data_IF_156310801138
#
_entry.id   IF_156310801138
#
_cell.length_a   1.000
_cell.length_b   1.000
_cell.length_c   1.000
_cell.angle_alpha   90.00
_cell.angle_beta   90.00
_cell.angle_gamma   90.00
#
_symmetry.space_group_name_H-M   'P 1'
#
loop_
_entity.id
_entity.type
_entity.pdbx_description
1 polymer ?
#
# COMPACT_ATOMS: atom_id res chain seq x y z
N UNK A 1 33.26 2.66 5.54
CA UNK A 1 32.77 2.09 5.52
C UNK A 1 31.36 1.77 5.29
N UNK A 2 31.19 1.20 3.81
CA UNK A 2 29.24 1.32 3.70
C UNK A 2 28.58 0.41 4.65
N UNK A 3 27.49 1.17 5.60
CA UNK A 3 26.59 0.34 6.16
C UNK A 3 25.33 -0.04 5.13
N UNK A 4 25.30 -1.26 4.35
CA UNK A 4 23.98 -1.57 3.61
C UNK A 4 23.13 -1.65 4.51
N UNK A 5 21.92 -0.81 4.07
CA UNK A 5 20.64 -1.12 5.00
C UNK A 5 19.79 -1.99 3.59
N UNK A 6 19.78 -3.50 3.64
CA UNK A 6 18.85 -3.81 2.78
C UNK A 6 17.53 -4.22 3.99
N UNK A 7 16.48 -3.47 3.80
CA UNK A 7 15.09 -3.18 4.17
C UNK A 7 14.47 -4.80 3.68
N UNK A 8 15.11 -5.91 2.75
CA UNK A 8 14.60 -6.94 2.87
C UNK A 8 14.82 -7.89 3.63
N UNK A 9 15.74 -7.78 4.01
CA UNK A 9 16.09 -9.58 5.32
C UNK A 9 16.44 -9.41 6.93
N UNK A 10 15.43 -8.27 7.46
CA UNK A 10 15.52 -8.35 9.02
C UNK A 10 16.56 -7.52 9.87
N UNK A 11 17.97 -7.46 8.84
CA UNK A 11 19.23 -7.16 9.45
C UNK A 11 19.30 -5.40 9.87
N UNK A 12 19.67 -4.90 10.71
CA UNK A 12 19.46 -3.40 11.10
C UNK A 12 18.88 -2.52 10.62
N UNK A 13 17.75 -2.49 10.33
CA UNK A 13 17.13 -1.35 10.31
C UNK A 13 16.93 0.06 11.12
N UNK A 14 17.90 0.70 10.37
CA UNK A 14 18.75 2.23 10.95
C UNK A 14 19.87 2.07 12.04
N UNK A 15 20.15 0.76 11.67
CA UNK A 15 21.59 1.06 13.17
C UNK A 15 22.65 1.87 12.81
N UNK A 16 22.76 2.81 11.61
CA UNK A 16 23.48 3.76 11.33
C UNK A 16 22.53 5.26 11.72
N UNK A 17 21.12 5.26 11.92
CA UNK A 17 20.62 6.52 12.63
C UNK A 17 21.03 7.33 13.90
N UNK A 18 21.01 5.95 14.84
CA UNK A 18 21.80 6.83 16.36
C UNK A 18 23.42 7.22 16.56
N UNK A 19 24.02 6.34 15.45
CA UNK A 19 25.31 7.45 15.01
C UNK A 19 25.52 8.53 14.49
N UNK A 20 24.57 8.70 13.03
CA UNK A 20 24.76 9.80 12.77
C UNK A 20 24.07 11.24 13.93
N UNK A 21 22.63 10.60 14.31
CA UNK A 21 21.98 11.27 15.27
C UNK A 21 22.71 11.80 16.61
N UNK A 22 23.55 11.02 16.77
CA UNK A 22 24.53 11.82 18.04
C UNK A 22 25.95 12.54 17.48
N UNK A 23 26.16 12.65 16.16
CA UNK A 23 26.09 14.38 15.75
C UNK A 23 26.04 15.02 15.36
N UNK A 24 25.09 15.25 15.34
CA UNK A 24 23.84 16.22 15.44
C UNK A 24 23.47 16.36 13.98
N UNK A 25 23.35 15.03 12.59
CA UNK A 25 22.24 15.41 12.13
C UNK A 25 21.23 15.03 11.93
N UNK A 26 20.41 16.00 11.64
CA UNK A 26 18.87 15.45 11.50
C UNK A 26 18.76 14.80 10.62
N UNK A 27 17.79 13.50 11.10
CA UNK A 27 17.15 12.61 10.14
C UNK A 27 15.53 12.09 10.60
N UNK A 28 14.86 12.43 9.33
CA UNK A 28 13.46 11.90 9.46
C UNK A 28 13.15 10.36 10.26
N UNK A 29 11.90 10.25 10.69
CA UNK A 29 12.00 9.20 11.51
C UNK A 29 11.60 7.93 9.92
N UNK A 30 12.00 7.13 10.41
CA UNK A 30 12.12 5.82 9.52
C UNK A 30 10.92 5.30 9.21
N UNK A 31 10.01 5.31 7.92
CA UNK A 31 8.49 4.94 7.95
C UNK A 31 8.41 3.68 6.82
N UNK A 32 7.74 2.74 7.39
CA UNK A 32 7.26 1.89 6.23
C UNK A 32 7.08 2.12 5.15
N UNK A 33 7.65 1.90 3.66
CA UNK A 33 6.99 2.62 2.55
C UNK A 33 7.21 1.22 1.96
N UNK A 34 6.02 1.58 0.40
CA UNK A 34 5.67 0.00 -0.10
C UNK A 34 5.19 -0.73 1.06
N UNK A 35 4.72 -0.69 1.74
CA UNK A 35 4.61 -1.83 2.49
C UNK A 35 2.80 -2.04 2.96
N UNK A 36 2.36 -3.59 3.40
CA UNK A 36 1.13 -3.99 3.39
C UNK A 36 0.39 -2.31 4.61
N UNK A 37 -0.79 -3.32 4.70
CA UNK A 37 -1.80 -2.33 5.83
C UNK A 37 -2.78 -3.42 6.55
N UNK A 38 -2.88 -3.03 8.32
CA UNK A 38 -3.56 -4.55 8.72
C UNK A 38 -5.56 -3.80 8.39
N UNK A 39 -6.11 -4.91 8.55
CA UNK A 39 -7.75 -4.60 8.27
C UNK A 39 -7.92 -5.79 9.18
N UNK A 40 -9.37 -5.45 9.95
CA UNK A 40 -9.85 -5.89 10.89
C UNK A 40 -10.78 -7.01 10.20
N UNK A 41 -10.64 -7.99 9.94
CA UNK A 41 -11.36 -9.00 9.43
C UNK A 41 -11.33 -9.94 10.06
N UNK A 42 -13.29 -10.38 10.12
CA UNK A 42 -13.55 -11.47 10.90
C UNK A 42 -12.84 -13.12 10.41
N UNK A 43 -13.05 -13.92 11.71
CA UNK A 43 -12.16 -15.11 11.40
C UNK A 43 -12.30 -15.73 10.58
N UNK A 44 -13.58 -16.31 10.09
CA UNK A 44 -14.46 -16.77 9.25
C UNK A 44 -13.50 -16.02 7.31
N UNK A 45 -13.77 -14.41 7.29
CA UNK A 45 -13.09 -14.14 6.22
C UNK A 45 -11.94 -14.32 6.12
N UNK A 46 -10.89 -14.11 6.84
CA UNK A 46 -9.17 -14.63 7.21
C UNK A 46 -8.77 -15.88 7.02
N UNK A 47 -9.26 -17.20 7.50
CA UNK A 47 -9.38 -18.27 7.35
C UNK A 47 -9.22 -18.91 5.84
N UNK A 48 -10.80 -18.02 5.47
CA UNK A 48 -11.34 -18.54 4.00
C UNK A 48 -10.44 -18.20 3.11
N UNK A 49 -9.59 -16.81 2.95
CA UNK A 49 -9.11 -15.90 2.14
C UNK A 49 -8.07 -15.62 2.04
N UNK A 50 -6.85 -15.46 3.24
CA UNK A 50 -5.61 -15.60 3.49
C UNK A 50 -5.24 -16.03 2.75
N UNK A 51 -3.89 -15.08 1.78
CA UNK A 51 -3.31 -16.19 0.40
C UNK A 51 -3.75 -15.66 -0.75
N UNK A 52 -5.24 -15.05 -0.87
CA UNK A 52 -5.74 -14.78 -2.01
C UNK A 52 -5.51 -13.69 -2.93
N UNK A 53 -5.62 -13.67 -4.46
CA UNK A 53 -5.12 -12.78 -4.79
C UNK A 53 -6.82 -11.90 -5.30
N UNK A 54 -6.38 -10.20 -5.27
CA UNK A 54 -7.83 -10.17 -5.73
C UNK A 54 -7.45 -9.32 -7.07
N UNK A 55 -8.22 -9.40 -8.19
CA UNK A 55 -7.72 -8.36 -8.87
C UNK A 55 -8.80 -9.54 -10.39
N UNK A 56 -8.92 -8.47 -11.67
CA UNK A 56 -8.16 -6.84 -11.42
C UNK A 56 -9.20 -6.38 -10.56
N UNK A 57 -8.58 -5.33 -9.94
CA UNK A 57 -9.59 -4.10 -9.12
C UNK A 57 -8.68 -2.50 -9.48
N UNK A 58 -9.55 -1.66 -9.25
CA UNK A 58 -8.71 -0.32 -9.32
C UNK A 58 -9.33 0.13 -7.16
N UNK A 59 -7.36 0.64 -6.84
CA UNK A 59 -8.00 1.17 -5.74
C UNK A 59 -8.06 2.34 -5.99
N UNK A 60 -8.10 3.20 -5.01
CA UNK A 60 -8.27 4.75 -4.76
C UNK A 60 -8.29 5.35 -3.12
N UNK A 61 -6.95 6.33 -3.04
CA UNK A 61 -7.42 6.58 -1.86
C UNK A 61 -6.75 8.39 -2.31
N UNK A 62 -7.40 9.35 -1.55
CA UNK A 62 -6.55 10.78 -1.18
C UNK A 62 -6.42 11.63 -2.90
N UNK A 63 -7.53 10.69 -3.67
CA UNK A 63 -7.48 11.41 -5.15
C UNK A 63 -6.70 10.61 -5.94
N UNK A 64 -5.62 9.92 -5.65
CA UNK A 64 -5.22 8.87 -6.45
C UNK A 64 -5.48 7.23 -6.79
N UNK A 65 -5.44 6.99 -7.89
CA UNK A 65 -5.98 5.86 -8.37
C UNK A 65 -5.24 5.12 -9.27
N UNK A 66 -5.00 3.89 -9.21
CA UNK A 66 -4.23 2.75 -9.47
C UNK A 66 -5.30 1.40 -10.00
N UNK A 67 -5.20 0.90 -11.13
CA UNK A 67 -5.25 -0.26 -11.18
C UNK A 67 -4.27 -1.26 -10.85
N UNK A 68 -4.89 -2.58 -10.42
CA UNK A 68 -3.40 -4.11 -10.38
C UNK A 68 -4.14 -4.99 -9.70
N UNK A 69 -3.39 -5.16 -8.11
CA UNK A 69 -4.00 -6.45 -7.81
C UNK A 69 -3.46 -6.56 -6.36
N UNK A 70 -3.90 -7.04 -5.48
CA UNK A 70 -3.38 -7.01 -3.91
C UNK A 70 -3.76 -8.49 -3.55
N UNK A 71 -3.06 -9.05 -2.57
CA UNK A 71 -3.53 -9.99 -1.35
C UNK A 71 -4.20 -9.93 0.06
N UNK A 72 -4.92 -10.78 0.20
CA UNK A 72 -5.27 -10.73 1.43
C UNK A 72 -4.41 -11.45 1.91
N UNK A 73 -4.06 -11.13 3.64
CA UNK A 73 -3.34 -11.58 4.37
C UNK A 73 -4.28 -11.97 5.87
N UNK A 74 -4.03 -12.96 6.59
CA UNK A 74 -4.52 -12.76 7.79
C UNK A 74 -4.79 -11.81 8.44
N UNK A 75 -4.45 -10.83 8.69
CA UNK A 75 -4.60 -9.55 9.17
C UNK A 75 -4.45 -8.43 8.37
N UNK A 76 -4.91 -8.56 6.75
CA UNK A 76 -4.97 -6.75 6.40
C UNK A 76 -4.56 -7.38 5.07
N UNK A 77 -4.06 -6.82 4.14
CA UNK A 77 -3.91 -6.14 2.90
C UNK A 77 -2.31 -6.21 2.00
N UNK A 78 -1.80 -6.65 1.42
CA UNK A 78 -0.30 -6.37 0.45
C UNK A 78 -0.45 -6.64 -0.84
N UNK A 79 0.64 -6.17 -1.53
CA UNK A 79 0.98 -6.41 -2.90
C UNK A 79 1.02 -5.28 -3.89
N UNK A 80 1.57 -5.67 -5.22
CA UNK A 80 1.87 -4.19 -6.15
C UNK A 80 0.64 -3.43 -5.68
N UNK A 81 -0.36 -3.24 -6.14
CA UNK A 81 -1.41 -2.67 -5.30
C UNK A 81 -1.45 -1.35 -4.54
N UNK A 82 -1.59 -2.21 -3.16
CA UNK A 82 -1.25 -1.59 -2.36
C UNK A 82 0.05 -1.00 -1.72
N UNK A 83 1.36 -1.35 -2.45
CA UNK A 83 2.10 -0.61 -2.47
C UNK A 83 2.49 0.50 -2.66
N UNK A 84 1.65 0.57 -4.16
CA UNK A 84 1.60 1.64 -4.69
C UNK A 84 0.65 3.16 -4.38
N UNK A 85 -0.15 2.51 -3.59
CA UNK A 85 -1.21 3.38 -2.62
C UNK A 85 -0.66 3.62 -1.15
N UNK A 86 0.82 2.99 -1.10
CA UNK A 86 0.91 3.18 0.73
C UNK A 86 1.46 4.32 1.42
N UNK A 87 1.82 5.43 0.07
CA UNK A 87 2.42 6.87 0.81
C UNK A 87 1.49 7.59 0.96
N UNK A 88 0.04 7.49 0.65
CA UNK A 88 -1.24 8.22 0.83
C UNK A 88 -2.28 7.53 1.85
N UNK A 89 -2.19 6.11 1.87
CA UNK A 89 -2.41 5.40 3.43
C UNK A 89 -1.83 5.89 4.10
N UNK A 90 -0.62 5.67 4.34
CA UNK A 90 0.08 5.83 5.63
C UNK A 90 -0.10 7.64 5.79
N UNK A 91 -0.02 8.39 5.16
CA UNK A 91 -0.21 9.81 5.74
C UNK A 91 -1.37 10.18 6.50
N UNK A 92 -2.44 9.63 4.99
CA UNK A 92 -3.98 9.39 5.87
C UNK A 92 -3.69 9.26 7.44
N UNK A 93 -3.52 8.05 7.63
CA UNK A 93 -3.37 7.05 8.87
C UNK A 93 -2.13 7.96 9.83
N UNK A 94 -1.43 8.79 9.90
CA UNK A 94 -1.06 9.49 10.36
C UNK A 94 -1.81 10.64 11.21
N UNK A 95 -2.00 11.26 9.85
CA UNK A 95 -2.95 13.01 10.16
C UNK A 95 -4.31 12.54 10.76
N UNK A 96 -4.69 11.89 10.23
CA UNK A 96 -6.39 11.34 10.53
C UNK A 96 -6.67 10.36 11.33
N UNK A 97 -5.82 9.68 11.94
CA UNK A 97 -5.89 8.15 12.45
C UNK A 97 -6.29 7.38 11.95
N UNK A 98 -7.11 7.38 11.00
CA UNK A 98 -7.85 6.45 9.97
C UNK A 98 -7.47 6.65 8.69
N UNK A 99 -7.98 5.85 8.03
CA UNK A 99 -7.47 5.20 6.16
C UNK A 99 -8.46 4.05 5.83
N UNK A 100 -9.02 4.86 4.49
CA UNK A 100 -10.18 3.80 3.78
C UNK A 100 -9.74 3.97 2.06
N UNK A 101 -8.83 2.88 1.78
CA UNK A 101 -8.94 2.64 0.57
C UNK A 101 -10.31 2.12 0.09
N UNK A 102 -10.33 2.88 -1.21
CA UNK A 102 -12.06 3.21 -2.08
C UNK A 102 -11.73 1.69 -3.16
N UNK A 103 -12.27 -0.07 -3.32
CA UNK A 103 -11.67 -0.47 -4.30
C UNK A 103 -13.09 -0.75 -5.50
N UNK A 104 -13.03 -0.66 -6.92
CA UNK A 104 -13.69 -1.11 -8.02
C UNK A 104 -13.03 -2.22 -7.90
N UNK A 105 -14.42 -3.06 -7.51
CA UNK A 105 -13.97 -4.75 -7.92
C UNK A 105 -14.79 -5.20 -9.38
N UNK A 106 -15.24 -4.30 -9.81
CA UNK A 106 -15.59 -4.38 -11.27
C UNK A 106 -15.35 -3.78 -12.74
N UNK A 107 -13.91 -3.52 -12.26
CA UNK A 107 -13.29 -2.10 -13.43
C UNK A 107 -13.89 -2.23 -15.15
N UNK A 108 -13.99 -3.26 -15.64
CA UNK A 108 -14.50 -3.55 -16.60
C UNK A 108 -16.05 -3.12 -16.86
N UNK A 109 -16.88 -2.73 -16.25
CA UNK A 109 -18.12 -2.03 -16.39
C UNK A 109 -18.16 -1.27 -15.87
N UNK A 110 -18.68 0.17 -16.64
CA UNK A 110 -19.78 1.27 -15.66
C UNK A 110 -20.92 0.97 -14.59
N UNK A 111 -20.79 1.75 -13.96
CA UNK A 111 -21.76 1.76 -13.16
C UNK A 111 -23.04 1.54 -13.47
N UNK A 112 -23.64 1.69 -14.39
CA UNK A 112 -24.94 2.23 -15.12
C UNK A 112 -25.12 0.78 -15.92
N UNK A 113 -24.22 0.15 -16.62
CA UNK A 113 -24.03 -1.37 -16.64
C UNK A 113 -24.76 -2.14 -15.38
N UNK A 114 -23.53 -2.30 -14.68
CA UNK A 114 -23.74 -2.63 -13.31
C UNK A 114 -25.10 -2.81 -13.03
N UNK A 115 -25.29 -1.78 -12.63
CA UNK A 115 -26.81 -1.87 -12.24
C UNK A 115 -27.81 -2.53 -12.93
N UNK A 116 -28.19 -1.91 -14.50
CA UNK A 116 -28.62 -2.72 -15.60
C UNK A 116 -28.46 -4.53 -15.21
N UNK A 117 -27.46 -4.58 -15.42
CA UNK A 117 -27.08 -5.86 -15.44
C UNK A 117 -27.46 -6.80 -13.63
N UNK A 118 -27.32 -6.42 -13.06
CA UNK A 118 -28.16 -6.42 -11.10
C UNK A 118 -29.51 -6.56 -10.83
N UNK A 119 -30.15 -5.64 -11.53
CA UNK A 119 -31.90 -4.97 -11.73
C UNK A 119 -32.47 -6.32 -12.31
N UNK A 120 -31.81 -7.47 -12.96
CA UNK A 120 -32.47 -8.51 -13.64
C UNK A 120 -33.11 -9.48 -12.07
N UNK A 121 -34.28 -9.47 -12.84
CA UNK A 121 -34.66 -10.90 -11.70
C UNK A 121 -33.57 -11.79 -11.23
N UNK A 122 -33.43 -12.30 -10.35
CA UNK A 122 -32.68 -13.41 -9.83
C UNK A 122 -32.88 -14.36 -9.68
N UNK A 123 -34.73 -14.71 -9.59
CA UNK A 123 -35.70 -16.27 -9.85
C UNK A 123 -34.97 -16.95 -8.68
N UNK A 124 -34.23 -18.19 -8.29
CA UNK A 124 -34.70 -19.41 -7.83
C UNK A 124 -32.55 -18.68 -7.56
N UNK A 125 -32.36 -18.17 -8.13
CA UNK A 125 -30.37 -17.86 -7.92
C UNK A 125 -30.36 -17.64 -6.71
N UNK A 126 -29.10 -18.11 -6.01
CA UNK A 126 -28.48 -17.57 -4.67
C UNK A 126 -28.04 -15.89 -5.11
N UNK A 127 -27.27 -15.28 -4.05
CA UNK A 127 -27.06 -13.97 -4.08
C UNK A 127 -25.48 -14.49 -5.17
N UNK A 128 -24.89 -15.50 -4.42
CA UNK A 128 -23.87 -15.44 -5.28
C UNK A 128 -23.61 -15.55 -6.55
N UNK A 129 -24.81 -16.51 -6.68
CA UNK A 129 -24.93 -17.23 -8.26
C UNK A 129 -25.37 -15.74 -9.32
N UNK A 130 -26.12 -15.25 -8.41
CA UNK A 130 -26.33 -13.63 -9.08
C UNK A 130 -25.24 -12.56 -9.45
N UNK A 131 -24.70 -12.73 -8.26
CA UNK A 131 -23.07 -11.92 -8.50
C UNK A 131 -22.40 -12.29 -9.40
N UNK A 132 -22.02 -13.50 -9.96
CA UNK A 132 -21.32 -14.48 -10.31
C UNK A 132 -21.76 -14.68 -12.01
N UNK A 133 -23.04 -14.59 -12.39
CA UNK A 133 -23.61 -14.44 -13.81
C UNK A 133 -23.85 -13.25 -13.96
N UNK A 134 -24.35 -12.05 -13.25
CA UNK A 134 -24.90 -10.82 -13.95
C UNK A 134 -23.55 -9.59 -13.44
N UNK A 135 -22.39 -9.97 -12.47
CA UNK A 135 -21.47 -9.05 -12.40
C UNK A 135 -20.22 -9.45 -12.80
N UNK A 136 -19.39 -10.61 -13.03
CA UNK A 136 -18.60 -11.43 -12.58
C UNK A 136 -17.96 -11.16 -11.10
N UNK A 137 -18.59 -11.15 -10.41
CA UNK A 137 -18.17 -11.05 -8.78
C UNK A 137 -18.18 -12.25 -8.15
N UNK A 138 -17.01 -13.00 -7.75
CA UNK A 138 -17.20 -14.15 -7.38
C UNK A 138 -15.85 -14.79 -6.24
N UNK A 139 -15.66 -15.79 -5.59
CA UNK A 139 -14.91 -16.12 -4.89
C UNK A 139 -14.53 -14.89 -3.77
N UNK A 140 -12.59 -14.28 -3.75
CA UNK A 140 -12.65 -13.42 -2.71
C UNK A 140 -13.69 -12.68 -2.79
N UNK A 141 -13.66 -11.76 -4.04
CA UNK A 141 -14.54 -10.75 -4.08
C UNK A 141 -15.82 -10.64 -3.82
N UNK A 142 -16.54 -11.56 -3.99
CA UNK A 142 -17.94 -12.12 -3.43
C UNK A 142 -17.72 -12.42 -1.93
N UNK A 143 -16.67 -12.87 -1.00
CA UNK A 143 -16.18 -12.54 0.17
C UNK A 143 -15.94 -11.03 0.83
N UNK A 144 -15.32 -10.67 -0.01
CA UNK A 144 -15.07 -8.50 0.28
C UNK A 144 -16.62 -8.10 0.47
N UNK A 145 -17.20 -8.32 -0.29
CA UNK A 145 -18.83 -7.50 0.11
C UNK A 145 -19.56 -7.47 0.97
N UNK A 146 -19.47 -9.40 1.52
CA UNK A 146 -20.28 -9.42 2.35
C UNK A 146 -19.35 -9.28 4.14
N UNK A 147 -18.16 -9.51 3.73
CA UNK A 147 -17.35 -8.79 4.54
C UNK A 147 -17.54 -7.15 5.64
N UNK A 148 -17.63 -6.26 4.28
CA UNK A 148 -17.63 -4.85 4.55
C UNK A 148 -18.91 -3.96 4.31
N UNK A 149 -19.89 -5.32 4.35
CA UNK A 149 -21.52 -4.29 3.88
C UNK A 149 -22.04 -4.90 4.77
N UNK A 150 -23.34 -4.11 5.13
CA UNK A 150 -24.34 -4.39 5.46
C UNK A 150 -25.35 -5.11 4.37
N UNK A 151 -25.92 -6.20 5.26
CA UNK A 151 -27.08 -7.19 4.00
C UNK A 151 -28.05 -6.24 3.86
N UNK A 152 -28.45 -5.19 3.95
CA UNK A 152 -29.26 -4.83 3.40
C UNK A 152 -28.61 -3.52 2.05
N UNK A 153 -27.62 -3.43 2.39
CA UNK A 153 -26.48 -3.47 1.26
C UNK A 153 -26.58 -4.22 0.13
N UNK A 154 -26.54 -5.33 0.46
CA UNK A 154 -26.22 -6.20 -0.57
C UNK A 154 -27.97 -7.14 -0.88
N UNK A 155 -28.69 -6.55 -0.85
CA UNK A 155 -30.25 -7.10 -1.27
C UNK A 155 -31.16 -5.86 -2.19
N UNK A 156 -30.15 -4.71 -1.74
CA UNK A 156 -31.00 -3.33 -2.56
C UNK A 156 -29.78 -2.88 -3.77
N UNK A 157 -30.46 -3.06 -4.82
CA UNK A 157 -29.55 -3.46 -6.00
C UNK A 157 -28.64 -2.33 -6.68
N UNK A 158 -28.83 -0.88 -6.69
CA UNK A 158 -28.75 0.07 -6.71
C UNK A 158 -27.31 0.70 -5.56
N UNK A 159 -27.40 0.30 -4.41
CA UNK A 159 -26.75 0.17 -3.36
C UNK A 159 -25.05 -0.40 -4.05
N UNK A 160 -25.68 -1.68 -3.69
CA UNK A 160 -25.06 -3.10 -4.39
C UNK A 160 -23.82 -2.48 -5.61
N UNK A 161 -24.74 -2.18 -6.63
CA UNK A 161 -23.67 -1.92 -8.21
C UNK A 161 -22.91 -0.96 -7.62
N UNK A 162 -23.10 0.18 -6.37
CA UNK A 162 -22.30 1.37 -6.23
C UNK A 162 -21.24 0.98 -5.34
N UNK A 163 -21.62 0.42 -4.34
CA UNK A 163 -20.42 -0.41 -3.82
C UNK A 163 -19.72 -1.59 -3.89
N UNK A 164 -19.66 -2.13 -5.22
CA UNK A 164 -18.89 -3.00 -6.17
C UNK A 164 -18.10 -1.83 -6.73
N UNK A 165 -18.47 -1.14 -7.14
CA UNK A 165 -17.75 0.45 -7.72
C UNK A 165 -16.82 0.61 -7.00
N UNK A 166 -17.61 1.00 -5.37
CA UNK A 166 -16.22 2.09 -4.64
C UNK A 166 -16.69 1.38 -3.21
N UNK A 167 -15.94 0.33 -3.10
CA UNK A 167 -16.30 -0.48 -1.94
C UNK A 167 -15.13 0.06 -0.79
N UNK A 168 -15.75 0.45 0.14
CA UNK A 168 -14.51 0.76 1.38
C UNK A 168 -13.91 -0.25 1.85
N UNK A 169 -12.92 -0.22 2.40
CA UNK A 169 -12.00 -1.02 2.78
C UNK A 169 -11.06 -0.35 3.67
N UNK A 170 -11.84 0.16 5.00
CA UNK A 170 -11.06 0.60 6.62
C UNK A 170 -9.69 0.05 6.50
N UNK A 171 -8.46 0.38 6.59
CA UNK A 171 -7.09 -0.18 7.23
C UNK A 171 -6.82 0.62 8.66
N UNK A 172 -6.24 0.08 8.84
CA UNK A 172 -5.86 0.28 10.32
C UNK A 172 -5.21 1.22 11.08
N UNK A 173 -3.82 0.21 10.54
CA UNK A 173 -2.35 0.12 10.76
C UNK A 173 -1.38 0.05 9.65
N UNK A 174 -0.11 0.26 9.38
CA UNK A 174 0.50 -0.13 8.17
C UNK A 174 1.30 -1.40 8.79
N UNK A 175 1.43 -2.11 8.01
CA UNK A 175 2.59 -3.00 8.38
C UNK A 175 3.95 -2.59 9.01
N UNK A 176 4.69 -3.34 10.06
CA UNK A 176 6.01 -2.87 10.50
C UNK A 176 6.79 -2.62 9.80
N UNK A 177 8.13 -2.27 10.11
CA UNK A 177 8.96 -1.36 9.03
C UNK A 177 9.56 -2.55 8.93
N UNK A 178 9.85 -3.77 9.23
CA UNK A 178 10.60 -5.05 8.81
C UNK A 178 9.56 -6.19 8.11
N UNK A 179 8.89 -5.69 7.75
CA UNK A 179 7.62 -6.21 6.66
C UNK A 179 7.84 -5.33 5.10
N UNK A 180 8.09 -4.38 5.37
CA UNK A 180 8.01 -3.33 4.48
C UNK A 180 9.19 -3.64 3.60
N UNK A 181 8.62 -3.41 2.16
CA UNK A 181 10.04 -3.86 0.58
C UNK A 181 10.83 -2.52 1.01
N UNK A 182 10.32 -1.26 0.97
CA UNK A 182 11.55 0.01 1.52
C UNK A 182 11.16 0.91 2.63
N UNK A 183 11.97 1.90 3.18
CA UNK A 183 11.42 2.38 3.84
C UNK A 183 11.59 3.98 3.56
N UNK A 184 11.14 4.94 4.18
CA UNK A 184 10.73 6.40 3.98
C UNK A 184 11.54 7.14 5.46
N UNK A 185 11.57 8.32 5.11
CA UNK A 185 12.38 8.45 6.29
C UNK A 185 14.06 9.24 5.78
N UNK A 186 15.19 9.27 6.58
CA UNK A 186 16.05 8.96 6.65
C UNK A 186 16.60 10.76 6.60
N UNK A 187 17.79 10.78 6.08
CA UNK A 187 19.13 12.01 6.55
C UNK A 187 18.39 12.89 5.31
N UNK A 188 17.92 14.12 6.09
CA UNK A 188 17.72 15.38 5.48
C UNK A 188 18.59 15.63 4.33
N UNK A 189 17.77 16.23 3.00
CA UNK A 189 18.83 16.67 2.06
C UNK A 189 19.66 17.70 2.20
N UNK A 190 18.46 18.72 3.52
CA UNK A 190 19.39 20.04 3.94
C UNK A 190 20.62 20.12 4.78
N UNK A 191 20.75 18.42 4.85
CA UNK A 191 21.87 18.66 6.10
C UNK A 191 23.15 17.82 4.97
N UNK A 192 22.93 17.80 3.60
CA UNK A 192 23.92 17.35 2.03
C UNK A 192 24.15 18.68 1.51
N UNK A 193 25.35 18.42 1.14
CA UNK A 193 25.96 19.31 0.18
C UNK A 193 25.98 18.94 -1.64
N UNK A 194 25.73 19.66 -2.24
CA UNK A 194 25.97 18.99 -3.87
C UNK A 194 26.39 18.24 -4.11
N UNK A 195 27.36 17.03 -3.31
CA UNK A 195 28.18 16.01 -3.94
C UNK A 195 28.01 15.04 -2.40
N UNK A 196 26.68 15.38 -2.26
CA UNK A 196 26.37 14.19 -0.78
C UNK A 196 26.80 14.13 0.41
N UNK A 197 27.90 14.82 0.58
CA UNK A 197 28.67 14.85 1.77
C UNK A 197 27.86 15.84 2.61
N UNK A 198 28.01 15.08 4.17
CA UNK A 198 27.77 15.88 5.43
C UNK A 198 28.21 17.10 5.26
N UNK A 199 27.33 18.34 5.48
CA UNK A 199 27.58 19.80 5.79
C UNK A 199 28.84 19.86 7.13
N UNK A 200 27.95 19.37 8.25
CA UNK A 200 28.73 18.78 9.70
C UNK A 200 29.72 17.97 9.84
N UNK A 201 29.56 17.17 8.87
CA UNK A 201 30.59 15.77 9.05
C UNK A 201 31.96 16.01 8.27
N UNK A 202 32.74 16.50 7.56
CA UNK A 202 33.38 16.31 5.92
C UNK A 202 34.71 15.17 6.24
N UNK A 203 33.95 14.59 5.18
CA UNK A 203 34.53 13.14 4.70
C UNK A 203 32.69 12.04 5.26
N UNK A 204 31.77 12.58 5.23
CA UNK A 204 30.96 11.68 5.63
C UNK A 204 30.37 11.83 4.08
N UNK A 205 29.51 10.70 3.49
CA UNK A 205 29.21 10.96 2.44
C UNK A 205 27.71 9.71 2.73
N UNK A 206 26.31 10.29 2.62
CA UNK A 206 25.34 9.55 2.39
C UNK A 206 24.45 9.45 1.07
N UNK A 207 24.16 8.22 0.85
CA UNK A 207 23.54 8.14 -0.64
C UNK A 207 22.40 6.72 -0.69
N UNK A 208 21.77 6.59 -1.75
CA UNK A 208 20.33 5.51 -1.67
C UNK A 208 19.53 5.72 -0.41
N UNK A 209 19.11 4.74 0.24
CA UNK A 209 17.65 4.35 0.63
C UNK A 209 18.43 5.09 2.20
N UNK A 210 18.93 5.02 2.64
CA UNK A 210 19.16 6.47 4.20
C UNK A 210 19.10 8.04 3.77
N UNK A 211 18.50 7.94 2.50
CA UNK A 211 18.19 9.76 2.01
C UNK A 211 16.95 9.93 2.51
N UNK A 212 16.39 10.90 2.69
CA UNK A 212 14.82 10.94 3.25
C UNK A 212 14.17 11.32 1.97
N UNK A 213 13.87 9.83 1.63
CA UNK A 213 13.18 9.58 0.44
C UNK A 213 12.09 8.64 0.24
N UNK A 214 10.99 8.13 -1.04
CA UNK A 214 10.73 7.14 -1.12
C UNK A 214 10.18 6.81 -2.69
N UNK A 215 10.27 5.74 -3.23
CA UNK A 215 9.89 5.78 -4.17
C UNK A 215 8.64 4.61 -4.79
N UNK A 216 7.68 4.28 -5.58
CA UNK A 216 7.04 3.58 -5.36
C UNK A 216 7.51 2.23 -5.99
N UNK A 217 7.28 1.52 -5.97
CA UNK A 217 7.34 -0.01 -6.73
C UNK A 217 7.99 0.04 -8.18
N UNK A 218 8.88 -0.79 -8.79
CA UNK A 218 9.25 -0.31 -10.34
C UNK A 218 10.25 -0.19 -10.78
N UNK A 219 11.38 -0.36 -9.54
CA UNK A 219 12.92 -0.17 -9.98
C UNK A 219 13.77 1.32 -9.75
N UNK A 220 12.38 2.28 -9.46
CA UNK A 220 12.82 3.52 -9.26
C UNK A 220 13.74 3.61 -7.98
N UNK A 221 13.53 3.30 -6.91
CA UNK A 221 14.30 3.62 -5.81
C UNK A 221 16.02 2.82 -5.56
N UNK A 222 15.79 1.55 -6.57
CA UNK A 222 17.09 1.03 -6.68
C UNK A 222 18.14 2.08 -7.97
N UNK A 223 17.42 2.44 -8.99
CA UNK A 223 17.88 3.02 -9.90
C UNK A 223 18.45 4.70 -9.20
N UNK A 224 17.70 5.15 -8.36
CA UNK A 224 18.29 6.43 -7.73
C UNK A 224 19.47 6.07 -6.66
N UNK A 225 19.27 4.84 -6.01
CA UNK A 225 20.51 4.27 -4.98
C UNK A 225 21.96 4.44 -5.58
N UNK A 226 21.30 3.42 -7.14
CA UNK A 226 23.00 3.62 -7.67
C UNK A 226 23.09 4.90 -8.61
N UNK A 227 22.40 5.99 -8.73
CA UNK A 227 22.87 7.11 -9.07
C UNK A 227 23.49 7.83 -8.15
N UNK A 228 23.04 8.10 -7.03
CA UNK A 228 23.16 8.70 -5.78
C UNK A 228 24.54 8.00 -5.18
N UNK A 229 24.61 6.73 -5.06
CA UNK A 229 25.67 5.87 -4.74
C UNK A 229 27.27 6.24 -5.56
N UNK A 230 26.78 6.16 -6.81
CA UNK A 230 27.85 6.75 -8.07
C UNK A 230 28.18 8.34 -7.65
N UNK A 231 26.75 9.18 -7.77
CA UNK A 231 27.13 10.82 -7.19
C UNK A 231 28.74 10.99 -6.35
N UNK A 232 28.08 10.31 -4.93
CA UNK A 232 28.72 10.10 -3.81
C UNK A 232 30.35 9.88 -3.70
N UNK A 233 30.77 8.57 -4.63
CA UNK A 233 31.68 7.86 -4.32
C UNK A 233 32.44 8.52 -5.97
N UNK A 234 32.27 9.73 -6.78
CA UNK A 234 32.97 10.53 -7.12
C UNK A 234 33.99 11.53 -6.59
N UNK A 235 33.61 11.73 -5.43
CA UNK A 235 33.59 12.71 -4.43
C UNK A 235 34.84 11.93 -3.31
N UNK A 236 34.56 10.08 -3.00
CA UNK A 236 35.58 9.98 -2.14
C UNK A 236 37.11 10.38 -1.98
#
# INVERSE_FOLDING_TARGET
LPVATDASRGLDHGAWVPLLAARGVHIGPLKPANCGFDVVWSTHFAERFAGQPVKPVIGSVAGRRQQGEFNITATGIEGGLIYALSAPLREALETQGHAVLHLDLAPGKTLERLTADLSRPRGRDSLANHLRRRAGIEGVKAGLLRELLPFETLTATGQLAAAIKHLPLPVTATRPLDEAISTAGGVDFVALDENLMLRDLPGVFCAGEMLDWEAPTGGYLLTACFATGRAAGEWV
#
